data_IF_540875687713
#
_entry.id   IF_540875687713
#
_cell.length_a   1.000
_cell.length_b   1.000
_cell.length_c   1.000
_cell.angle_alpha   90.00
_cell.angle_beta   90.00
_cell.angle_gamma   90.00
#
_symmetry.space_group_name_H-M   'P 1'
#
loop_
_entity.id
_entity.type
_entity.pdbx_description
1 polymer ?
2 water ?
#
# COMPACT_ATOMS: atom_id res chain seq x y z
N UNK A 1 5.48 -23.12 -2.14
CA UNK A 1 4.62 -21.93 -1.89
C UNK A 1 3.18 -22.27 -2.27
N UNK A 2 2.24 -22.07 -1.32
CA UNK A 2 0.87 -22.54 -1.57
C UNK A 2 -0.02 -21.63 -2.42
N UNK A 3 0.22 -20.32 -2.44
CA UNK A 3 -0.71 -19.42 -3.15
C UNK A 3 -0.08 -18.70 -4.34
N UNK A 4 -0.47 -19.07 -5.55
CA UNK A 4 0.03 -18.42 -6.74
C UNK A 4 -0.99 -17.38 -7.17
N UNK A 5 -0.53 -16.15 -7.40
CA UNK A 5 -1.40 -15.06 -7.81
C UNK A 5 -0.85 -14.48 -9.10
N UNK A 6 -1.64 -14.51 -10.17
CA UNK A 6 -1.14 -14.10 -11.48
C UNK A 6 -1.62 -12.72 -11.89
N UNK A 7 -0.77 -12.01 -12.63
CA UNK A 7 -1.19 -10.87 -13.45
C UNK A 7 -0.47 -11.01 -14.77
N UNK A 8 -1.25 -11.01 -15.84
CA UNK A 8 -0.72 -11.24 -17.18
C UNK A 8 -0.96 -9.99 -18.03
N UNK A 9 0.12 -9.52 -18.66
CA UNK A 9 0.02 -8.28 -19.42
C UNK A 9 1.33 -7.54 -19.49
N UNK A 10 1.34 -6.53 -20.35
CA UNK A 10 2.52 -5.68 -20.55
C UNK A 10 3.06 -5.13 -19.23
N UNK A 11 4.37 -5.17 -19.09
CA UNK A 11 5.03 -4.52 -17.96
C UNK A 11 5.10 -3.03 -18.24
N UNK A 12 4.11 -2.29 -17.73
CA UNK A 12 4.00 -0.86 -18.00
C UNK A 12 3.38 -0.10 -16.83
N UNK A 13 3.59 1.22 -16.84
CA UNK A 13 3.00 2.10 -15.86
C UNK A 13 1.47 1.92 -15.79
N UNK A 14 0.84 1.75 -16.95
CA UNK A 14 -0.61 1.59 -17.08
C UNK A 14 -1.12 0.33 -16.38
N UNK A 15 -0.33 -0.74 -16.42
CA UNK A 15 -0.75 -2.03 -15.86
C UNK A 15 -0.51 -2.10 -14.36
N UNK A 16 0.46 -1.33 -13.88
CA UNK A 16 0.71 -1.16 -12.44
C UNK A 16 1.00 -2.46 -11.67
N UNK A 17 1.89 -3.29 -12.22
CA UNK A 17 2.35 -4.46 -11.48
C UNK A 17 2.90 -4.09 -10.10
N UNK A 18 3.45 -2.89 -9.96
CA UNK A 18 4.06 -2.47 -8.70
C UNK A 18 3.08 -2.49 -7.53
N UNK A 19 1.81 -2.13 -7.77
CA UNK A 19 0.86 -2.14 -6.66
C UNK A 19 0.63 -3.56 -6.12
N UNK A 20 0.67 -4.54 -7.02
CA UNK A 20 0.51 -5.94 -6.62
C UNK A 20 1.75 -6.45 -5.88
N UNK A 21 2.94 -6.07 -6.34
CA UNK A 21 4.16 -6.42 -5.63
C UNK A 21 4.14 -5.85 -4.21
N UNK A 22 3.77 -4.57 -4.08
CA UNK A 22 3.70 -3.95 -2.77
C UNK A 22 2.60 -4.58 -1.90
N UNK A 23 1.46 -4.90 -2.51
CA UNK A 23 0.38 -5.58 -1.77
C UNK A 23 0.85 -6.88 -1.13
N UNK A 24 1.67 -7.65 -1.85
CA UNK A 24 2.19 -8.89 -1.28
C UNK A 24 3.19 -8.58 -0.17
N UNK A 25 4.02 -7.56 -0.36
CA UNK A 25 4.96 -7.15 0.70
C UNK A 25 4.21 -6.75 1.99
N UNK A 26 2.98 -6.25 1.83
CA UNK A 26 2.15 -5.78 2.92
C UNK A 26 1.25 -6.86 3.51
N UNK A 27 1.22 -8.03 2.88
CA UNK A 27 0.28 -9.11 3.25
C UNK A 27 0.59 -9.81 4.55
N UNK A 28 -0.45 -10.24 5.24
CA UNK A 28 -0.28 -11.09 6.41
C UNK A 28 0.34 -12.43 6.05
N UNK A 29 0.29 -12.77 4.75
CA UNK A 29 0.70 -14.08 4.25
C UNK A 29 1.78 -13.96 3.18
N UNK A 30 2.57 -12.90 3.29
CA UNK A 30 3.64 -12.63 2.33
C UNK A 30 4.45 -13.86 1.96
N UNK A 31 4.92 -14.59 2.98
CA UNK A 31 5.78 -15.75 2.75
C UNK A 31 5.12 -16.88 1.95
N UNK A 32 3.79 -16.88 1.91
CA UNK A 32 3.05 -17.97 1.29
C UNK A 32 2.54 -17.63 -0.10
N UNK A 33 2.94 -16.48 -0.62
CA UNK A 33 2.47 -16.03 -1.92
C UNK A 33 3.59 -15.96 -2.93
N UNK A 34 3.32 -16.46 -4.13
CA UNK A 34 4.21 -16.24 -5.27
C UNK A 34 3.42 -15.52 -6.36
N UNK A 35 3.95 -14.41 -6.85
CA UNK A 35 3.32 -13.67 -7.93
C UNK A 35 3.80 -14.21 -9.26
N UNK A 36 2.87 -14.50 -10.14
CA UNK A 36 3.21 -14.89 -11.52
C UNK A 36 2.94 -13.67 -12.39
N UNK A 37 4.00 -12.93 -12.66
CA UNK A 37 3.91 -11.68 -13.39
C UNK A 37 4.42 -11.91 -14.80
N UNK A 38 3.48 -12.22 -15.70
CA UNK A 38 3.82 -12.71 -17.04
C UNK A 38 3.59 -11.65 -18.08
N UNK A 39 4.63 -11.34 -18.84
CA UNK A 39 4.49 -10.35 -19.89
C UNK A 39 5.84 -9.89 -20.39
N UNK A 40 5.84 -8.76 -21.08
CA UNK A 40 7.03 -8.10 -21.63
C UNK A 40 6.77 -6.62 -21.51
N UNK A 41 7.83 -5.80 -21.53
CA UNK A 41 7.62 -4.36 -21.62
C UNK A 41 8.64 -3.50 -20.89
N UNK A 42 8.50 -2.17 -21.00
CA UNK A 42 9.54 -1.26 -20.54
C UNK A 42 9.86 -1.32 -19.05
N UNK A 43 8.91 -1.78 -18.23
CA UNK A 43 9.11 -1.85 -16.79
C UNK A 43 9.72 -3.17 -16.30
N UNK A 44 10.08 -4.05 -17.23
CA UNK A 44 10.54 -5.41 -16.86
C UNK A 44 11.61 -5.39 -15.77
N UNK A 45 12.67 -4.62 -15.99
CA UNK A 45 13.78 -4.62 -15.04
C UNK A 45 13.39 -3.96 -13.71
N UNK A 46 12.64 -2.86 -13.80
CA UNK A 46 12.14 -2.15 -12.62
C UNK A 46 11.33 -3.06 -11.69
N UNK A 47 10.38 -3.80 -12.24
CA UNK A 47 9.55 -4.63 -11.38
C UNK A 47 10.26 -5.89 -10.91
N UNK A 48 11.18 -6.42 -11.71
CA UNK A 48 12.00 -7.52 -11.24
C UNK A 48 12.80 -7.10 -10.00
N UNK A 49 13.38 -5.90 -10.06
CA UNK A 49 14.18 -5.42 -8.96
C UNK A 49 13.32 -5.07 -7.76
N UNK A 50 12.16 -4.47 -8.00
CA UNK A 50 11.25 -4.15 -6.90
C UNK A 50 10.86 -5.38 -6.08
N UNK A 51 10.51 -6.46 -6.76
CA UNK A 51 10.14 -7.67 -6.03
C UNK A 51 11.30 -8.18 -5.16
N UNK A 52 12.51 -8.15 -5.72
CA UNK A 52 13.69 -8.55 -4.95
C UNK A 52 13.91 -7.64 -3.74
N UNK A 53 13.87 -6.32 -3.97
CA UNK A 53 14.11 -5.37 -2.89
C UNK A 53 13.11 -5.55 -1.74
N UNK A 54 11.85 -5.84 -2.09
CA UNK A 54 10.81 -5.98 -1.09
C UNK A 54 10.69 -7.38 -0.50
N UNK A 55 11.51 -8.31 -0.99
CA UNK A 55 11.45 -9.67 -0.45
C UNK A 55 10.25 -10.49 -0.92
N UNK A 56 9.64 -10.05 -2.02
CA UNK A 56 8.44 -10.70 -2.56
C UNK A 56 8.83 -11.79 -3.55
N UNK A 57 8.18 -12.95 -3.39
CA UNK A 57 8.37 -14.07 -4.30
C UNK A 57 7.60 -13.83 -5.60
N UNK A 58 8.29 -13.98 -6.72
CA UNK A 58 7.70 -13.71 -8.00
C UNK A 58 8.36 -14.58 -9.04
N UNK A 59 7.60 -14.90 -10.08
CA UNK A 59 8.09 -15.62 -11.25
C UNK A 59 7.72 -14.80 -12.47
N UNK A 60 8.71 -14.43 -13.25
CA UNK A 60 8.51 -13.60 -14.44
C UNK A 60 8.48 -14.44 -15.73
N UNK A 61 8.84 -13.83 -16.88
CA UNK A 61 8.75 -14.50 -18.16
C UNK A 61 7.45 -14.15 -18.87
N UNK A 62 7.33 -14.60 -20.12
CA UNK A 62 6.18 -14.31 -20.97
C UNK A 62 5.44 -15.61 -21.29
N UNK A 63 4.12 -15.51 -21.50
CA UNK A 63 3.32 -16.68 -21.90
C UNK A 63 2.40 -16.32 -23.06
N UNK A 64 2.32 -17.22 -24.04
CA UNK A 64 1.34 -17.07 -25.11
C UNK A 64 -0.04 -17.57 -24.68
N UNK A 65 -1.03 -17.38 -25.56
CA UNK A 65 -2.43 -17.70 -25.29
C UNK A 65 -2.68 -19.14 -24.82
N UNK A 66 -1.91 -20.07 -25.38
CA UNK A 66 -1.99 -21.49 -25.03
C UNK A 66 -1.43 -21.76 -23.63
N UNK A 67 -0.23 -21.25 -23.37
CA UNK A 67 0.50 -21.51 -22.12
C UNK A 67 -0.14 -20.90 -20.87
N UNK A 68 -0.94 -19.86 -21.07
CA UNK A 68 -1.63 -19.18 -19.97
C UNK A 68 -2.62 -20.12 -19.27
N UNK A 69 -3.36 -20.90 -20.06
CA UNK A 69 -4.25 -21.91 -19.54
C UNK A 69 -3.55 -22.83 -18.54
N UNK A 70 -2.37 -23.33 -18.91
CA UNK A 70 -1.57 -24.17 -18.01
C UNK A 70 -1.29 -23.49 -16.68
N UNK A 71 -0.91 -22.22 -16.73
CA UNK A 71 -0.61 -21.43 -15.52
C UNK A 71 -1.85 -21.18 -14.67
N UNK A 72 -2.93 -20.76 -15.31
CA UNK A 72 -4.20 -20.53 -14.61
C UNK A 72 -4.71 -21.76 -13.83
N UNK A 73 -4.42 -22.97 -14.32
CA UNK A 73 -4.75 -24.24 -13.64
C UNK A 73 -4.30 -24.24 -12.17
N UNK A 74 -3.24 -23.49 -11.90
CA UNK A 74 -2.46 -23.51 -10.64
C UNK A 74 -2.72 -22.29 -9.74
N UNK A 75 -3.49 -21.34 -10.26
CA UNK A 75 -3.64 -20.07 -9.58
C UNK A 75 -4.70 -20.12 -8.50
N UNK A 76 -4.42 -19.38 -7.44
CA UNK A 76 -5.36 -19.14 -6.35
C UNK A 76 -6.18 -17.87 -6.61
N UNK A 77 -5.54 -16.85 -7.17
CA UNK A 77 -6.23 -15.59 -7.50
C UNK A 77 -5.66 -15.01 -8.77
N UNK A 78 -6.44 -14.17 -9.45
CA UNK A 78 -5.96 -13.37 -10.55
C UNK A 78 -6.13 -11.89 -10.17
N UNK A 79 -5.10 -11.07 -10.37
CA UNK A 79 -5.22 -9.64 -10.07
C UNK A 79 -5.02 -8.84 -11.34
N UNK A 80 -5.96 -7.94 -11.63
CA UNK A 80 -5.84 -6.99 -12.72
C UNK A 80 -5.76 -5.62 -12.06
N UNK A 81 -4.53 -5.11 -12.02
CA UNK A 81 -4.19 -3.90 -11.24
C UNK A 81 -4.21 -2.66 -12.10
N UNK A 82 -4.49 -2.86 -13.39
CA UNK A 82 -4.34 -1.82 -14.38
C UNK A 82 -5.24 -0.65 -14.13
N UNK A 83 -4.67 0.52 -14.36
CA UNK A 83 -5.45 1.74 -14.32
C UNK A 83 -6.01 2.13 -15.70
N UNK A 84 -5.31 1.78 -16.78
CA UNK A 84 -5.64 2.39 -18.07
C UNK A 84 -5.46 1.48 -19.28
N UNK A 85 -6.49 1.33 -20.12
CA UNK A 85 -7.92 1.13 -19.77
C UNK A 85 -7.83 -0.14 -20.55
N UNK A 86 -7.20 -1.07 -19.88
CA UNK A 86 -6.22 -1.86 -20.55
C UNK A 86 -6.86 -3.12 -21.05
N UNK A 87 -6.18 -3.77 -22.00
CA UNK A 87 -6.62 -5.08 -22.44
C UNK A 87 -6.72 -5.94 -21.21
N UNK A 88 -7.77 -6.74 -21.17
CA UNK A 88 -7.94 -7.58 -20.01
C UNK A 88 -8.20 -8.99 -20.51
N UNK A 89 -7.55 -9.36 -21.61
CA UNK A 89 -7.75 -10.69 -22.19
C UNK A 89 -7.52 -11.77 -21.15
N UNK A 90 -6.42 -11.65 -20.41
CA UNK A 90 -6.06 -12.67 -19.43
C UNK A 90 -7.01 -12.66 -18.23
N UNK A 91 -7.54 -11.50 -17.88
CA UNK A 91 -8.49 -11.44 -16.78
C UNK A 91 -9.77 -12.21 -17.11
N UNK A 92 -10.27 -12.00 -18.32
CA UNK A 92 -11.44 -12.74 -18.81
C UNK A 92 -11.14 -14.23 -18.91
N UNK A 93 -9.95 -14.58 -19.38
CA UNK A 93 -9.61 -16.00 -19.43
C UNK A 93 -9.48 -16.63 -18.02
N UNK A 94 -9.00 -15.85 -17.06
CA UNK A 94 -8.92 -16.33 -15.68
C UNK A 94 -10.30 -16.62 -15.09
N UNK A 95 -11.21 -15.66 -15.20
CA UNK A 95 -12.56 -15.88 -14.68
C UNK A 95 -13.29 -16.99 -15.44
N UNK A 96 -13.03 -17.12 -16.74
CA UNK A 96 -13.64 -18.19 -17.52
C UNK A 96 -13.31 -19.58 -16.96
N UNK A 97 -12.09 -19.75 -16.46
CA UNK A 97 -11.70 -21.07 -15.95
C UNK A 97 -11.95 -21.21 -14.46
N UNK A 98 -12.64 -20.23 -13.88
CA UNK A 98 -13.03 -20.33 -12.47
C UNK A 98 -11.97 -19.91 -11.46
N UNK A 99 -11.32 -18.78 -11.74
CA UNK A 99 -10.39 -18.18 -10.80
C UNK A 99 -10.98 -16.86 -10.36
N UNK A 100 -10.99 -16.64 -9.05
CA UNK A 100 -11.47 -15.39 -8.49
C UNK A 100 -10.50 -14.23 -8.78
N UNK A 101 -11.03 -13.10 -9.29
CA UNK A 101 -10.17 -11.95 -9.55
C UNK A 101 -10.22 -10.90 -8.47
N UNK A 102 -9.20 -10.05 -8.44
CA UNK A 102 -9.27 -8.78 -7.69
C UNK A 102 -8.87 -7.73 -8.70
N UNK A 103 -9.75 -6.76 -8.94
CA UNK A 103 -9.56 -5.84 -10.05
C UNK A 103 -9.61 -4.39 -9.58
N UNK A 104 -8.70 -3.58 -10.11
CA UNK A 104 -8.62 -2.16 -9.77
C UNK A 104 -9.91 -1.46 -10.19
N UNK A 105 -10.52 -0.76 -9.25
CA UNK A 105 -11.77 -0.07 -9.49
C UNK A 105 -11.51 1.26 -10.21
N UNK A 106 -10.90 1.18 -11.38
CA UNK A 106 -10.55 2.37 -12.17
C UNK A 106 -11.81 2.78 -12.96
N UNK A 107 -12.34 3.98 -12.67
CA UNK A 107 -13.60 4.47 -13.29
C UNK A 107 -13.51 4.58 -14.81
N UNK A 108 -12.29 4.60 -15.33
CA UNK A 108 -12.06 4.55 -16.77
C UNK A 108 -11.93 3.11 -17.29
N UNK A 109 -11.65 2.19 -16.37
CA UNK A 109 -11.36 0.80 -16.72
C UNK A 109 -12.60 -0.07 -16.83
N UNK A 110 -12.84 -0.59 -18.04
CA UNK A 110 -13.98 -1.48 -18.28
C UNK A 110 -13.86 -2.80 -17.51
N UNK A 111 -12.63 -3.19 -17.18
CA UNK A 111 -12.37 -4.48 -16.50
C UNK A 111 -13.09 -4.64 -15.16
N UNK A 112 -13.28 -3.54 -14.45
CA UNK A 112 -14.00 -3.58 -13.17
C UNK A 112 -15.42 -4.20 -13.27
N UNK A 113 -15.99 -4.19 -14.48
CA UNK A 113 -17.28 -4.82 -14.74
C UNK A 113 -17.31 -6.33 -14.43
N UNK A 114 -16.14 -6.96 -14.51
CA UNK A 114 -16.05 -8.41 -14.26
C UNK A 114 -16.28 -8.77 -12.78
N UNK A 115 -16.06 -7.83 -11.87
CA UNK A 115 -16.23 -8.11 -10.45
C UNK A 115 -17.70 -8.31 -10.14
N UNK A 116 -17.99 -9.41 -9.46
CA UNK A 116 -19.36 -9.73 -9.06
C UNK A 116 -19.77 -9.03 -7.76
N UNK A 117 -18.79 -8.59 -6.97
CA UNK A 117 -19.04 -7.89 -5.71
C UNK A 117 -17.76 -7.18 -5.28
N UNK A 118 -17.86 -6.38 -4.22
CA UNK A 118 -16.75 -5.53 -3.77
C UNK A 118 -15.52 -6.28 -3.28
N UNK A 119 -15.66 -7.57 -2.97
CA UNK A 119 -14.52 -8.34 -2.47
C UNK A 119 -13.49 -8.56 -3.59
N UNK A 120 -13.93 -8.32 -4.82
CA UNK A 120 -13.10 -8.51 -5.99
C UNK A 120 -12.71 -7.19 -6.65
N UNK A 121 -12.83 -6.12 -5.89
CA UNK A 121 -12.39 -4.77 -6.34
C UNK A 121 -11.43 -4.19 -5.33
N UNK A 122 -10.47 -3.42 -5.81
CA UNK A 122 -9.66 -2.62 -4.89
C UNK A 122 -9.50 -1.22 -5.46
N UNK A 123 -9.25 -0.26 -4.59
CA UNK A 123 -9.12 1.12 -5.06
C UNK A 123 -7.77 1.36 -5.77
N UNK A 124 -7.80 2.06 -6.92
CA UNK A 124 -6.62 2.19 -7.77
C UNK A 124 -5.38 2.61 -7.00
N UNK A 125 -4.32 1.84 -7.21
CA UNK A 125 -3.02 2.07 -6.57
C UNK A 125 -2.98 1.90 -5.06
N UNK A 126 -4.09 1.51 -4.45
CA UNK A 126 -4.09 1.41 -2.98
C UNK A 126 -3.56 0.04 -2.55
N UNK A 127 -2.24 -0.03 -2.33
CA UNK A 127 -1.58 -1.31 -2.08
C UNK A 127 -2.08 -1.96 -0.80
N UNK A 128 -2.34 -1.18 0.24
CA UNK A 128 -2.88 -1.78 1.47
C UNK A 128 -4.28 -2.35 1.28
N UNK A 129 -5.10 -1.69 0.47
CA UNK A 129 -6.44 -2.18 0.18
C UNK A 129 -6.34 -3.49 -0.59
N UNK A 130 -5.55 -3.52 -1.67
CA UNK A 130 -5.31 -4.76 -2.41
C UNK A 130 -4.78 -5.87 -1.50
N UNK A 131 -3.88 -5.55 -0.59
CA UNK A 131 -3.35 -6.54 0.33
C UNK A 131 -4.48 -7.14 1.17
N UNK A 132 -5.34 -6.29 1.67
CA UNK A 132 -6.43 -6.76 2.54
C UNK A 132 -7.40 -7.64 1.75
N UNK A 133 -7.67 -7.27 0.50
CA UNK A 133 -8.58 -8.04 -0.35
C UNK A 133 -8.01 -9.42 -0.65
N UNK A 134 -6.73 -9.47 -0.97
CA UNK A 134 -6.06 -10.74 -1.18
C UNK A 134 -6.11 -11.59 0.07
N UNK A 135 -5.76 -11.00 1.21
CA UNK A 135 -5.70 -11.78 2.45
C UNK A 135 -7.05 -12.35 2.81
N UNK A 136 -8.12 -11.58 2.59
CA UNK A 136 -9.46 -12.09 2.89
C UNK A 136 -9.75 -13.35 2.06
N UNK A 137 -9.43 -13.34 0.78
CA UNK A 137 -9.67 -14.53 -0.06
C UNK A 137 -8.83 -15.70 0.40
N UNK A 138 -7.59 -15.47 0.82
CA UNK A 138 -6.70 -16.55 1.23
C UNK A 138 -7.19 -17.18 2.52
N UNK A 139 -7.93 -16.39 3.31
CA UNK A 139 -8.46 -16.83 4.61
C UNK A 139 -9.76 -17.56 4.48
N UNK A 140 -10.36 -17.53 3.29
CA UNK A 140 -11.72 -18.00 3.10
C UNK A 140 -11.84 -18.98 1.93
N UNK A 141 -11.18 -20.11 2.05
CA UNK A 141 -11.17 -21.16 1.03
C UNK A 141 -12.56 -21.58 0.56
N UNK A 142 -13.45 -21.85 1.50
CA UNK A 142 -14.78 -22.32 1.14
C UNK A 142 -15.52 -21.31 0.24
N UNK A 143 -15.49 -20.05 0.64
CA UNK A 143 -16.15 -19.01 -0.13
C UNK A 143 -15.43 -18.71 -1.44
N UNK A 144 -14.09 -18.79 -1.42
CA UNK A 144 -13.31 -18.68 -2.64
C UNK A 144 -13.72 -19.76 -3.65
N UNK A 145 -13.82 -21.01 -3.19
CA UNK A 145 -14.23 -22.07 -4.09
C UNK A 145 -15.65 -21.89 -4.62
N UNK A 146 -16.55 -21.41 -3.76
CA UNK A 146 -17.91 -21.14 -4.20
C UNK A 146 -17.88 -20.06 -5.30
N UNK A 147 -17.14 -18.99 -5.03
CA UNK A 147 -17.07 -17.89 -5.99
C UNK A 147 -16.34 -18.25 -7.29
N UNK A 148 -15.39 -19.18 -7.25
CA UNK A 148 -14.77 -19.67 -8.48
C UNK A 148 -15.83 -20.12 -9.48
N UNK A 149 -16.80 -20.90 -9.00
CA UNK A 149 -17.84 -21.42 -9.85
C UNK A 149 -18.78 -20.33 -10.34
N UNK A 150 -19.03 -19.33 -9.50
CA UNK A 150 -19.85 -18.18 -9.93
C UNK A 150 -19.15 -17.38 -11.00
N UNK A 151 -17.82 -17.25 -10.86
CA UNK A 151 -17.04 -16.56 -11.87
C UNK A 151 -17.05 -17.31 -13.19
N UNK A 152 -16.89 -18.63 -13.13
CA UNK A 152 -16.93 -19.38 -14.39
C UNK A 152 -18.26 -19.19 -15.11
N UNK A 153 -19.35 -19.14 -14.35
CA UNK A 153 -20.68 -18.94 -14.94
C UNK A 153 -20.82 -17.55 -15.53
N UNK A 154 -20.34 -16.55 -14.79
CA UNK A 154 -20.45 -15.16 -15.27
C UNK A 154 -19.63 -14.93 -16.53
N UNK A 155 -18.48 -15.58 -16.60
CA UNK A 155 -17.55 -15.42 -17.73
C UNK A 155 -18.16 -15.93 -19.01
N UNK A 156 -18.82 -17.09 -18.92
CA UNK A 156 -19.53 -17.69 -20.03
C UNK A 156 -20.51 -16.67 -20.61
N UNK A 157 -21.30 -16.07 -19.73
CA UNK A 157 -22.28 -15.04 -20.09
C UNK A 157 -21.66 -13.86 -20.84
N UNK A 158 -20.45 -13.47 -20.43
CA UNK A 158 -19.77 -12.34 -21.04
C UNK A 158 -19.26 -12.64 -22.45
N UNK A 159 -18.61 -13.79 -22.62
CA UNK A 159 -18.03 -14.25 -23.90
C UNK A 159 -19.08 -14.30 -25.01
N UNK B 2 -2.13 -1.04 19.72
CA UNK B 2 -1.97 0.41 19.66
C UNK B 2 -1.83 0.91 18.20
N UNK B 3 -2.19 2.18 18.00
CA UNK B 3 -1.96 2.88 16.73
C UNK B 3 -0.48 3.14 16.56
N UNK B 4 0.08 2.76 15.41
CA UNK B 4 1.48 3.03 15.11
C UNK B 4 1.55 4.22 14.16
N UNK B 5 2.45 5.15 14.47
CA UNK B 5 2.63 6.37 13.69
C UNK B 5 4.12 6.43 13.39
N UNK B 6 4.48 6.49 12.11
CA UNK B 6 5.89 6.48 11.71
C UNK B 6 6.40 7.84 11.26
N UNK B 7 7.66 8.11 11.54
CA UNK B 7 8.43 9.12 10.84
C UNK B 7 9.76 8.51 10.52
N UNK B 8 10.11 8.54 9.23
CA UNK B 8 11.40 8.05 8.77
C UNK B 8 12.25 9.23 8.30
N UNK B 9 13.48 9.29 8.82
CA UNK B 9 14.40 10.33 8.43
C UNK B 9 15.48 10.57 9.45
N UNK B 10 16.44 11.41 9.06
CA UNK B 10 17.60 11.72 9.88
C UNK B 10 17.17 12.26 11.25
N UNK B 11 17.84 11.79 12.29
CA UNK B 11 17.70 12.38 13.61
C UNK B 11 18.48 13.69 13.69
N UNK B 12 17.84 14.79 13.34
CA UNK B 12 18.51 16.09 13.27
C UNK B 12 17.52 17.18 13.60
N UNK B 13 18.03 18.34 14.03
CA UNK B 13 17.17 19.48 14.29
C UNK B 13 16.26 19.86 13.12
N UNK B 14 16.78 19.75 11.90
CA UNK B 14 16.01 20.03 10.70
C UNK B 14 14.74 19.16 10.62
N UNK B 15 14.86 17.92 11.10
CA UNK B 15 13.77 16.94 11.00
C UNK B 15 12.79 16.96 12.17
N UNK B 16 13.27 17.34 13.35
CA UNK B 16 12.39 17.75 14.42
C UNK B 16 11.46 16.63 14.90
N UNK B 17 12.01 15.43 15.06
CA UNK B 17 11.29 14.33 15.71
C UNK B 17 10.71 14.73 17.07
N UNK B 18 11.37 15.68 17.74
CA UNK B 18 10.89 16.12 19.05
C UNK B 18 9.46 16.67 19.03
N UNK B 19 9.07 17.37 17.96
CA UNK B 19 7.72 17.95 17.92
C UNK B 19 6.68 16.84 17.83
N UNK B 20 7.07 15.73 17.18
CA UNK B 20 6.17 14.58 17.08
C UNK B 20 6.06 13.84 18.41
N UNK B 21 7.19 13.65 19.10
CA UNK B 21 7.19 13.06 20.44
C UNK B 21 6.30 13.89 21.38
N UNK B 22 6.49 15.21 21.37
CA UNK B 22 5.68 16.11 22.18
C UNK B 22 4.19 16.00 21.80
N UNK B 23 3.91 15.90 20.50
CA UNK B 23 2.52 15.82 20.05
C UNK B 23 1.83 14.56 20.59
N UNK B 24 2.55 13.44 20.63
CA UNK B 24 1.95 12.22 21.18
C UNK B 24 1.77 12.38 22.70
N UNK B 25 2.72 13.07 23.35
CA UNK B 25 2.58 13.31 24.80
C UNK B 25 1.31 14.11 25.11
N UNK B 26 0.89 14.95 24.17
CA UNK B 26 -0.27 15.82 24.32
C UNK B 26 -1.56 15.16 23.86
N UNK B 27 -1.46 14.01 23.20
CA UNK B 27 -2.61 13.35 22.58
C UNK B 27 -3.56 12.76 23.61
N UNK B 28 -4.85 12.80 23.29
CA UNK B 28 -5.86 12.07 24.06
C UNK B 28 -5.57 10.57 24.08
N UNK B 29 -4.79 10.11 23.10
CA UNK B 29 -4.57 8.68 22.88
C UNK B 29 -3.12 8.29 23.08
N UNK B 30 -2.41 9.11 23.88
CA UNK B 30 -1.01 8.90 24.23
C UNK B 30 -0.69 7.43 24.53
N UNK B 31 -1.46 6.83 25.44
CA UNK B 31 -1.25 5.46 25.89
C UNK B 31 -1.43 4.43 24.77
N UNK B 32 -2.22 4.78 23.76
CA UNK B 32 -2.54 3.86 22.65
C UNK B 32 -1.77 4.17 21.36
N UNK B 33 -0.70 4.95 21.46
CA UNK B 33 0.13 5.27 20.30
C UNK B 33 1.54 4.77 20.52
N UNK B 34 2.13 4.15 19.49
CA UNK B 34 3.55 3.86 19.48
C UNK B 34 4.14 4.61 18.30
N UNK B 35 5.17 5.40 18.55
CA UNK B 35 5.93 6.06 17.48
C UNK B 35 7.02 5.16 16.92
N UNK B 36 7.05 5.04 15.60
CA UNK B 36 8.16 4.37 14.94
C UNK B 36 9.03 5.43 14.33
N UNK B 37 10.11 5.78 15.02
CA UNK B 37 10.99 6.85 14.61
C UNK B 37 12.26 6.23 14.07
N UNK B 38 12.27 6.03 12.76
CA UNK B 38 13.29 5.18 12.14
C UNK B 38 14.28 6.03 11.34
N UNK B 39 15.57 5.87 11.65
CA UNK B 39 16.61 6.75 11.08
C UNK B 39 17.93 6.70 11.83
N UNK B 40 18.81 7.66 11.54
CA UNK B 40 20.12 7.79 12.16
C UNK B 40 20.48 9.26 12.28
N UNK B 41 21.26 9.62 13.28
CA UNK B 41 21.75 10.98 13.39
C UNK B 41 22.28 11.38 14.75
N UNK B 42 22.75 12.63 14.88
CA UNK B 42 23.29 13.13 16.15
C UNK B 42 22.25 13.32 17.26
N UNK B 43 20.96 13.36 16.89
CA UNK B 43 19.89 13.58 17.87
C UNK B 43 19.38 12.32 18.58
N UNK B 44 20.00 11.18 18.26
CA UNK B 44 19.53 9.88 18.72
C UNK B 44 19.28 9.75 20.23
N UNK B 45 20.28 10.11 21.04
CA UNK B 45 20.15 9.97 22.48
C UNK B 45 19.15 10.98 23.04
N UNK B 46 19.22 12.21 22.54
CA UNK B 46 18.28 13.26 22.94
C UNK B 46 16.82 12.81 22.77
N UNK B 47 16.49 12.26 21.61
CA UNK B 47 15.08 11.91 21.34
C UNK B 47 14.59 10.67 22.09
N UNK B 48 15.48 9.70 22.31
CA UNK B 48 15.15 8.57 23.18
C UNK B 48 14.86 9.03 24.61
N UNK B 49 15.69 9.95 25.11
CA UNK B 49 15.52 10.50 26.46
C UNK B 49 14.25 11.32 26.57
N UNK B 50 13.97 12.11 25.53
CA UNK B 50 12.74 12.89 25.48
C UNK B 50 11.50 12.01 25.53
N UNK B 51 11.47 10.96 24.71
CA UNK B 51 10.33 10.06 24.73
C UNK B 51 10.17 9.43 26.13
N UNK B 52 11.30 9.01 26.71
CA UNK B 52 11.25 8.42 28.04
C UNK B 52 10.76 9.41 29.09
N UNK B 53 11.31 10.62 29.09
CA UNK B 53 10.92 11.69 30.03
C UNK B 53 9.44 12.02 29.89
N UNK B 54 8.91 11.98 28.66
CA UNK B 54 7.49 12.25 28.46
C UNK B 54 6.56 11.03 28.54
N UNK B 55 7.14 9.84 28.74
CA UNK B 55 6.37 8.59 28.80
C UNK B 55 5.74 8.20 27.48
N UNK B 56 6.42 8.54 26.39
CA UNK B 56 5.92 8.24 25.05
C UNK B 56 6.55 6.96 24.55
N UNK B 57 5.71 6.02 24.11
CA UNK B 57 6.25 4.79 23.57
C UNK B 57 6.80 5.02 22.15
N UNK B 58 8.05 4.64 21.95
CA UNK B 58 8.72 4.90 20.68
C UNK B 58 9.75 3.82 20.37
N UNK B 59 9.80 3.42 19.10
CA UNK B 59 10.82 2.48 18.63
C UNK B 59 11.73 3.17 17.64
N UNK B 60 13.04 2.93 17.77
CA UNK B 60 14.05 3.63 17.00
C UNK B 60 14.82 2.64 16.13
N UNK B 61 15.91 3.11 15.52
CA UNK B 61 16.75 2.25 14.67
C UNK B 61 16.61 2.60 13.20
N UNK B 62 17.60 2.18 12.41
CA UNK B 62 17.63 2.48 10.98
C UNK B 62 16.83 1.47 10.18
N UNK B 63 16.22 1.92 9.10
CA UNK B 63 15.54 1.03 8.14
C UNK B 63 16.01 1.28 6.71
N UNK B 68 11.07 -0.99 4.81
CA UNK B 68 10.16 0.14 5.00
C UNK B 68 8.68 -0.26 4.91
N UNK B 69 8.32 -1.12 3.97
CA UNK B 69 6.93 -1.62 3.92
C UNK B 69 6.60 -2.54 5.07
N UNK B 70 7.66 -3.13 5.65
CA UNK B 70 7.55 -3.87 6.90
C UNK B 70 7.07 -2.95 8.01
N UNK B 71 7.60 -1.73 8.02
CA UNK B 71 7.21 -0.70 8.98
C UNK B 71 5.80 -0.19 8.65
N UNK B 72 5.61 0.19 7.39
CA UNK B 72 4.37 0.86 6.99
C UNK B 72 3.12 -0.02 7.00
N UNK B 73 3.31 -1.34 6.91
CA UNK B 73 2.16 -2.25 6.92
C UNK B 73 1.34 -2.15 8.21
N UNK B 74 1.98 -1.74 9.30
CA UNK B 74 1.31 -1.65 10.61
C UNK B 74 0.86 -0.23 10.98
N UNK B 75 1.27 0.75 10.16
CA UNK B 75 1.05 2.16 10.50
C UNK B 75 -0.31 2.71 10.12
N UNK B 76 -0.88 3.45 11.05
CA UNK B 76 -2.16 4.14 10.87
C UNK B 76 -1.95 5.55 10.31
N UNK B 77 -0.82 6.17 10.62
CA UNK B 77 -0.48 7.52 10.10
C UNK B 77 0.98 7.64 9.85
N UNK B 78 1.35 8.51 8.91
CA UNK B 78 2.74 8.86 8.70
C UNK B 78 2.87 10.33 9.01
N UNK B 79 3.89 10.70 9.78
CA UNK B 79 4.11 12.12 10.09
C UNK B 79 5.48 12.52 9.58
N UNK B 80 5.53 13.63 8.84
CA UNK B 80 6.82 14.13 8.46
C UNK B 80 6.95 15.51 9.07
N UNK B 81 7.74 15.59 10.15
CA UNK B 81 7.80 16.78 10.99
C UNK B 81 8.84 17.80 10.55
N UNK B 82 9.63 17.45 9.54
CA UNK B 82 10.79 18.23 9.14
C UNK B 82 10.46 19.65 8.69
N UNK B 83 11.22 20.62 9.20
CA UNK B 83 11.12 22.01 8.82
C UNK B 83 11.92 22.28 7.57
N UNK B 84 13.04 21.56 7.44
CA UNK B 84 13.89 21.58 6.25
C UNK B 84 13.97 20.14 5.75
N UNK B 85 13.46 19.96 4.54
CA UNK B 85 13.36 18.64 3.90
C UNK B 85 13.46 18.80 2.40
N UNK B 88 12.53 12.54 1.78
CA UNK B 88 11.06 12.46 1.79
C UNK B 88 10.58 11.14 1.21
N UNK B 89 11.50 10.34 0.72
CA UNK B 89 11.19 9.07 0.08
C UNK B 89 10.14 8.27 0.85
N UNK B 90 10.33 8.14 2.17
CA UNK B 90 9.42 7.37 3.00
C UNK B 90 8.02 7.96 3.07
N UNK B 91 7.93 9.29 3.10
CA UNK B 91 6.63 9.95 3.09
C UNK B 91 5.87 9.62 1.79
N UNK B 92 6.57 9.67 0.66
CA UNK B 92 5.95 9.30 -0.61
C UNK B 92 5.61 7.81 -0.67
N UNK B 93 6.47 6.98 -0.10
CA UNK B 93 6.15 5.57 0.00
C UNK B 93 4.88 5.32 0.79
N UNK B 94 4.73 6.01 1.93
CA UNK B 94 3.58 5.84 2.81
C UNK B 94 2.29 6.22 2.09
N UNK B 95 2.30 7.40 1.46
CA UNK B 95 1.19 7.90 0.68
C UNK B 95 0.80 6.90 -0.40
N UNK B 96 1.82 6.36 -1.07
CA UNK B 96 1.60 5.51 -2.25
C UNK B 96 0.90 4.19 -1.91
N UNK B 97 1.06 3.73 -0.68
CA UNK B 97 0.42 2.48 -0.26
C UNK B 97 -0.91 2.68 0.45
N UNK B 98 -1.32 3.93 0.57
CA UNK B 98 -2.60 4.27 1.22
C UNK B 98 -2.52 4.52 2.71
N UNK B 99 -1.66 5.45 3.10
CA UNK B 99 -1.56 5.91 4.49
C UNK B 99 -1.69 7.42 4.45
N UNK B 100 -2.51 7.98 5.33
CA UNK B 100 -2.67 9.43 5.42
C UNK B 100 -1.45 10.04 6.14
N UNK B 101 -0.87 11.12 5.56
CA UNK B 101 0.24 11.82 6.19
C UNK B 101 -0.21 13.06 6.96
N UNK B 102 0.63 13.50 7.89
CA UNK B 102 0.51 14.84 8.47
C UNK B 102 1.90 15.43 8.37
N UNK B 103 2.00 16.57 7.68
CA UNK B 103 3.29 17.09 7.23
C UNK B 103 3.47 18.54 7.71
N UNK B 104 4.66 18.85 8.22
CA UNK B 104 4.96 20.23 8.61
C UNK B 104 4.81 21.19 7.43
N UNK B 105 4.01 22.26 7.65
CA UNK B 105 3.74 23.24 6.60
C UNK B 105 4.84 24.28 6.48
N UNK B 106 6.01 23.81 6.05
CA UNK B 106 7.20 24.64 6.03
C UNK B 106 7.59 25.04 4.62
N UNK B 107 7.83 26.34 4.40
CA UNK B 107 8.26 26.79 3.09
C UNK B 107 9.64 26.25 2.68
N UNK B 108 10.32 25.59 3.62
CA UNK B 108 11.59 24.90 3.34
C UNK B 108 11.41 23.36 3.30
N UNK B 109 10.17 22.89 3.20
CA UNK B 109 9.91 21.44 3.12
C UNK B 109 9.37 21.05 1.76
N UNK B 110 10.13 20.23 1.04
CA UNK B 110 9.73 19.76 -0.27
C UNK B 110 8.62 18.70 -0.14
N UNK B 111 8.20 18.45 1.08
CA UNK B 111 7.24 17.38 1.36
C UNK B 111 5.82 17.92 1.51
N UNK B 112 5.66 19.16 1.96
CA UNK B 112 4.30 19.66 2.23
C UNK B 112 3.35 19.65 1.05
N UNK B 113 3.89 19.72 -0.17
CA UNK B 113 3.11 19.71 -1.42
C UNK B 113 2.33 18.42 -1.59
N UNK B 114 2.75 17.40 -0.88
CA UNK B 114 2.11 16.09 -1.02
C UNK B 114 0.84 15.97 -0.21
N UNK B 115 0.58 16.92 0.69
CA UNK B 115 -0.70 16.97 1.40
C UNK B 115 -1.81 17.33 0.42
N UNK B 116 -2.93 16.62 0.48
CA UNK B 116 -4.06 16.92 -0.42
C UNK B 116 -4.99 17.99 0.13
N UNK B 117 -4.90 18.25 1.43
CA UNK B 117 -5.67 19.31 2.08
C UNK B 117 -4.99 19.66 3.41
N UNK B 118 -5.48 20.71 4.05
CA UNK B 118 -4.79 21.29 5.22
C UNK B 118 -4.94 20.46 6.46
N UNK B 119 -5.84 19.47 6.44
CA UNK B 119 -5.95 18.56 7.56
C UNK B 119 -4.70 17.70 7.71
N UNK B 120 -3.90 17.62 6.64
CA UNK B 120 -2.65 16.88 6.63
C UNK B 120 -1.41 17.77 6.66
N UNK B 121 -1.61 19.01 7.09
CA UNK B 121 -0.51 19.95 7.34
C UNK B 121 -0.58 20.40 8.78
N UNK B 122 0.56 20.60 9.41
CA UNK B 122 0.56 21.21 10.73
C UNK B 122 1.53 22.38 10.79
N UNK B 123 1.30 23.28 11.72
CA UNK B 123 2.16 24.46 11.78
C UNK B 123 3.53 24.06 12.30
N UNK B 124 4.59 24.42 11.56
CA UNK B 124 5.95 24.07 11.96
C UNK B 124 6.23 24.34 13.46
N UNK B 125 6.81 23.35 14.13
CA UNK B 125 7.21 23.44 15.55
C UNK B 125 6.06 23.47 16.56
N UNK B 126 4.83 23.36 16.08
CA UNK B 126 3.65 23.48 16.93
C UNK B 126 3.13 22.10 17.30
N UNK B 127 3.59 21.59 18.45
CA UNK B 127 3.16 20.26 18.89
C UNK B 127 1.68 20.15 19.20
N UNK B 128 1.06 21.22 19.68
CA UNK B 128 -0.38 21.18 19.98
C UNK B 128 -1.19 21.06 18.70
N UNK B 129 -0.76 21.77 17.66
CA UNK B 129 -1.46 21.68 16.39
C UNK B 129 -1.31 20.28 15.82
N UNK B 130 -0.08 19.75 15.83
CA UNK B 130 0.14 18.37 15.36
C UNK B 130 -0.69 17.34 16.15
N UNK B 131 -0.71 17.50 17.46
CA UNK B 131 -1.45 16.59 18.34
C UNK B 131 -2.95 16.56 18.01
N UNK B 132 -3.54 17.74 17.86
CA UNK B 132 -4.96 17.83 17.55
C UNK B 132 -5.25 17.18 16.18
N UNK B 133 -4.37 17.40 15.21
CA UNK B 133 -4.60 16.82 13.89
C UNK B 133 -4.45 15.32 13.88
N UNK B 134 -3.47 14.80 14.63
CA UNK B 134 -3.32 13.35 14.80
C UNK B 134 -4.58 12.77 15.45
N UNK B 135 -5.05 13.40 16.53
CA UNK B 135 -6.21 12.89 17.24
C UNK B 135 -7.45 12.85 16.35
N UNK B 136 -7.67 13.89 15.55
CA UNK B 136 -8.81 13.90 14.64
C UNK B 136 -8.73 12.74 13.64
N UNK B 137 -7.56 12.53 13.06
CA UNK B 137 -7.41 11.42 12.13
C UNK B 137 -7.65 10.06 12.80
N UNK B 138 -7.14 9.90 14.02
CA UNK B 138 -7.33 8.63 14.77
C UNK B 138 -8.82 8.39 15.07
N UNK B 139 -9.54 9.46 15.33
CA UNK B 139 -10.98 9.39 15.62
C UNK B 139 -11.88 9.16 14.42
N UNK B 140 -11.33 9.35 13.23
CA UNK B 140 -12.12 9.37 12.02
C UNK B 140 -11.79 8.25 11.05
N UNK B 141 -12.12 7.03 11.45
CA UNK B 141 -11.82 5.86 10.61
C UNK B 141 -12.38 5.99 9.20
N UNK B 142 -13.62 6.46 9.07
CA UNK B 142 -14.25 6.55 7.77
C UNK B 142 -13.53 7.50 6.83
N UNK B 143 -13.27 8.73 7.30
CA UNK B 143 -12.57 9.70 6.45
C UNK B 143 -11.11 9.30 6.22
N UNK B 144 -10.48 8.73 7.23
CA UNK B 144 -9.11 8.27 7.09
C UNK B 144 -9.03 7.22 5.99
N UNK B 145 -9.92 6.24 6.05
CA UNK B 145 -9.89 5.17 5.05
C UNK B 145 -10.22 5.69 3.66
N UNK B 146 -11.16 6.62 3.56
CA UNK B 146 -11.46 7.26 2.29
C UNK B 146 -10.25 8.04 1.72
N UNK B 147 -9.60 8.84 2.58
CA UNK B 147 -8.45 9.62 2.16
C UNK B 147 -7.23 8.75 1.84
N UNK B 148 -7.15 7.57 2.47
CA UNK B 148 -6.14 6.62 2.06
C UNK B 148 -6.21 6.30 0.57
N UNK B 149 -7.44 6.16 0.06
CA UNK B 149 -7.66 5.95 -1.36
C UNK B 149 -7.17 7.13 -2.18
N UNK B 150 -7.47 8.35 -1.70
CA UNK B 150 -7.07 9.55 -2.43
C UNK B 150 -5.56 9.73 -2.44
N UNK B 151 -4.95 9.46 -1.28
CA UNK B 151 -3.49 9.49 -1.19
C UNK B 151 -2.82 8.47 -2.12
N UNK B 152 -3.31 7.23 -2.17
CA UNK B 152 -2.68 6.26 -3.05
C UNK B 152 -2.81 6.65 -4.52
N UNK B 153 -3.97 7.17 -4.90
CA UNK B 153 -4.17 7.63 -6.28
C UNK B 153 -3.28 8.82 -6.60
N UNK B 154 -3.06 9.68 -5.61
CA UNK B 154 -2.24 10.88 -5.84
C UNK B 154 -0.79 10.54 -6.13
N UNK B 155 -0.34 9.39 -5.63
CA UNK B 155 1.02 8.95 -5.86
C UNK B 155 1.30 8.53 -7.29
N UNK B 156 0.24 8.25 -8.06
CA UNK B 156 0.34 8.03 -9.51
C UNK B 156 0.78 9.29 -10.24
N UNK B 157 0.67 10.45 -9.57
CA UNK B 157 1.09 11.75 -10.10
C UNK B 157 2.58 12.02 -9.88
N UNK B 158 3.27 11.10 -9.22
CA UNK B 158 4.69 11.26 -8.97
C UNK B 158 5.52 10.42 -9.94
#
# INVERSE_FOLDING_TARGET
TPFKIAMVGRYSNEKNQSVLIKAVALSKYKQDIVLLLKGKGPDEKKIKLLAQKLGVKAEFGFVNSNELLEILKTCTLYVHAANVESEAIACLEAISVGIVPVIANSPLSATRQFALDERSLFEPNNAKDLSAKIDWWLENKLERERMQNEYAKSALNYTLENSVIQ
TPFKIAMVGRYSNEKNQSVLIKAVALSKYKQDIVLLLKGKGPDEKKIKLLAQKLGVKAEFGFVNSNELLEILKTCTLYVHAANVESEAIACLEAISVGIVPVIANSPLSATRQFALDERSLFEPNNAKDLSAKIDWWLENKLERERMQNEYAKSALNYTLENSVIQ
#
